data_IF_361680055098
#
_entry.id   IF_361680055098
#
_cell.length_a   1.000
_cell.length_b   1.000
_cell.length_c   1.000
_cell.angle_alpha   90.00
_cell.angle_beta   90.00
_cell.angle_gamma   90.00
#
_symmetry.space_group_name_H-M   'P 1'
#
loop_
_entity.id
_entity.type
_entity.pdbx_description
1 polymer ?
#
# COMPACT_ATOMS: atom_id res chain seq x y z
N UNK A 1 -3.32 -10.21 12.57
CA UNK A 1 -2.21 -10.16 12.53
C UNK A 1 -1.15 -10.01 13.48
N UNK A 2 0.04 -10.98 13.45
CA UNK A 2 0.84 -11.03 13.98
C UNK A 2 2.67 -10.17 13.13
N UNK A 3 3.12 -9.29 14.24
CA UNK A 3 4.43 -9.45 13.37
C UNK A 3 5.58 -10.56 13.85
N UNK A 4 5.72 -11.23 12.96
CA UNK A 4 6.89 -12.80 13.44
C UNK A 4 8.14 -12.34 12.55
N UNK A 5 8.74 -11.89 13.28
CA UNK A 5 10.09 -11.03 13.30
C UNK A 5 10.95 -12.26 13.69
N UNK A 6 12.03 -12.97 12.50
CA UNK A 6 12.78 -13.82 13.12
C UNK A 6 11.96 -15.12 13.08
N UNK A 7 10.64 -15.04 13.49
CA UNK A 7 9.89 -16.27 13.90
C UNK A 7 8.93 -17.14 12.19
N UNK A 8 8.97 -15.69 11.21
CA UNK A 8 8.22 -16.87 9.93
C UNK A 8 8.75 -16.13 9.12
N UNK A 9 9.29 -17.35 8.13
CA UNK A 9 9.55 -16.47 6.66
C UNK A 9 8.56 -16.06 5.58
N UNK A 10 9.05 -15.06 4.91
CA UNK A 10 8.32 -14.43 4.21
C UNK A 10 8.53 -15.85 2.77
N UNK A 11 7.38 -15.76 2.23
CA UNK A 11 6.97 -16.55 1.23
C UNK A 11 7.90 -16.05 0.28
N UNK A 12 8.55 -16.57 -0.91
CA UNK A 12 9.74 -16.70 -1.77
C UNK A 12 9.31 -15.69 -2.30
N UNK A 13 7.97 -15.64 -3.10
CA UNK A 13 7.64 -14.59 -4.19
C UNK A 13 7.90 -12.85 -3.30
N UNK A 14 7.22 -13.15 -2.20
CA UNK A 14 7.31 -11.92 -1.36
C UNK A 14 8.57 -11.42 -1.00
N UNK A 15 9.66 -12.45 -0.53
CA UNK A 15 10.81 -11.71 -0.45
C UNK A 15 12.26 -11.58 -1.24
N UNK A 16 11.27 -11.83 -2.77
CA UNK A 16 11.88 -11.41 -3.86
C UNK A 16 11.48 -10.07 -3.98
N UNK A 17 10.37 -9.78 -3.94
CA UNK A 17 10.06 -8.46 -4.21
C UNK A 17 10.30 -7.35 -2.82
N UNK A 18 10.35 -8.09 -1.66
CA UNK A 18 11.02 -7.46 -1.00
C UNK A 18 12.57 -6.95 -1.20
N UNK A 19 13.29 -7.85 -1.93
CA UNK A 19 14.67 -7.48 -2.09
C UNK A 19 14.46 -6.93 -3.24
N UNK A 20 13.52 -6.72 -4.39
CA UNK A 20 13.64 -5.57 -5.25
C UNK A 20 13.47 -4.50 -5.51
N UNK A 21 12.47 -4.02 -4.00
CA UNK A 21 12.37 -2.84 -3.37
C UNK A 21 13.69 -2.12 -2.47
N UNK A 22 14.35 -3.23 -2.12
CA UNK A 22 15.32 -2.67 -1.44
C UNK A 22 16.51 -2.21 -2.53
N UNK A 23 16.70 -3.15 -3.47
CA UNK A 23 18.10 -2.75 -4.39
C UNK A 23 17.91 -2.55 -5.46
N UNK A 24 16.54 -2.04 -5.92
CA UNK A 24 16.27 -0.69 -6.96
C UNK A 24 15.80 0.25 -5.98
N UNK A 25 15.38 0.76 -5.16
CA UNK A 25 15.33 2.08 -4.40
C UNK A 25 13.84 1.96 -5.41
N UNK A 26 12.82 1.18 -5.39
CA UNK A 26 11.32 2.00 -5.87
C UNK A 26 10.82 1.69 -4.63
N UNK A 27 9.95 2.36 -5.17
CA UNK A 27 8.56 3.04 -3.85
C UNK A 27 7.45 1.24 -3.50
N UNK A 28 7.69 0.51 -4.63
CA UNK A 28 6.56 -0.23 -4.81
C UNK A 28 6.97 -1.32 -5.61
N UNK A 29 6.29 -2.58 -5.51
CA UNK A 29 6.99 -3.85 -6.73
C UNK A 29 5.59 -4.76 -6.07
N UNK A 30 4.94 -5.19 -7.03
CA UNK A 30 3.74 -5.92 -6.99
C UNK A 30 4.17 -6.91 -8.36
N UNK A 31 4.29 -8.57 -7.44
CA UNK A 31 4.24 -9.56 -8.39
C UNK A 31 2.97 -10.31 -8.48
N UNK A 32 2.67 -10.12 -9.29
CA UNK A 32 1.97 -10.79 -10.04
C UNK A 32 1.88 -12.29 -10.60
N UNK A 33 0.89 -12.46 -10.88
CA UNK A 33 0.76 -13.76 -11.67
C UNK A 33 1.64 -14.30 -13.01
N UNK A 34 1.63 -12.85 -14.02
CA UNK A 34 1.84 -13.41 -15.17
C UNK A 34 2.90 -12.06 -15.54
N UNK A 35 2.92 -10.93 -14.31
CA UNK A 35 3.73 -9.56 -14.44
C UNK A 35 4.22 -9.10 -13.24
N UNK A 36 5.14 -8.34 -13.05
CA UNK A 36 5.85 -7.55 -12.42
C UNK A 36 5.91 -6.31 -12.45
N UNK A 37 4.77 -5.19 -11.71
CA UNK A 37 5.04 -4.14 -11.56
C UNK A 37 6.02 -3.12 -10.47
N UNK A 38 7.06 -2.36 -11.16
CA UNK A 38 7.61 -1.45 -10.05
C UNK A 38 7.51 0.12 -10.31
N UNK A 39 7.26 0.68 -9.69
CA UNK A 39 7.13 2.43 -9.39
C UNK A 39 8.41 3.15 -8.39
N UNK A 40 8.57 4.03 -8.74
CA UNK A 40 9.55 5.03 -8.14
C UNK A 40 8.37 6.52 -7.25
N UNK A 41 7.06 6.20 -7.66
CA UNK A 41 6.32 7.32 -7.46
C UNK A 41 5.76 7.11 -5.88
N UNK A 42 5.36 8.25 -5.25
CA UNK A 42 5.11 8.03 -4.02
C UNK A 42 4.08 8.12 -3.64
N UNK A 43 3.30 7.43 -2.78
CA UNK A 43 2.09 7.43 -1.89
C UNK A 43 1.13 6.81 -2.55
N UNK A 44 -0.37 7.03 -3.07
CA UNK A 44 -0.78 6.43 -3.75
C UNK A 44 -0.71 5.73 -5.07
N UNK A 45 -0.37 7.13 -5.39
CA UNK A 45 -0.38 7.59 -7.11
C UNK A 45 -0.19 6.08 -8.15
N UNK A 46 0.58 5.44 -7.66
CA UNK A 46 0.75 4.22 -8.31
C UNK A 46 -0.27 2.89 -7.77
N UNK A 47 -0.91 2.90 -7.23
CA UNK A 47 -2.05 2.09 -6.83
C UNK A 47 -3.35 2.03 -7.66
N UNK A 48 -3.50 4.17 -7.94
CA UNK A 48 -4.30 4.35 -8.20
C UNK A 48 -4.22 4.27 -9.81
N UNK A 49 -2.76 4.35 -10.79
CA UNK A 49 -2.55 3.93 -11.96
C UNK A 49 -3.25 3.13 -12.53
N UNK A 50 -2.63 1.73 -11.25
CA UNK A 50 -3.04 0.25 -11.76
C UNK A 50 -4.70 0.13 -11.53
N UNK A 51 -4.76 0.66 -10.44
CA UNK A 51 -6.60 0.33 -10.63
C UNK A 51 -7.69 1.07 -12.25
N UNK A 52 -6.60 1.73 -12.16
CA UNK A 52 -7.29 3.30 -13.47
C UNK A 52 -7.35 2.44 -14.83
N UNK A 53 -5.49 1.57 -14.59
CA UNK A 53 -5.59 0.82 -16.00
C UNK A 53 -6.11 0.06 -16.85
N UNK A 54 -6.89 -0.72 -15.37
CA UNK A 54 -7.35 -1.99 -15.28
C UNK A 54 -6.21 -2.74 -15.59
N UNK A 55 -5.25 -2.59 -15.12
CA UNK A 55 -3.97 -3.55 -14.87
C UNK A 55 -3.84 -4.48 -14.26
N UNK A 56 -4.29 -6.14 -14.44
CA UNK A 56 -4.53 -6.88 -13.57
C UNK A 56 -3.48 -7.71 -12.77
N UNK A 57 -2.01 -7.49 -13.15
CA UNK A 57 -1.09 -7.62 -12.11
C UNK A 57 -1.36 -7.46 -10.98
N UNK A 58 -2.23 -6.81 -10.30
CA UNK A 58 -2.73 -6.99 -8.61
C UNK A 58 -3.74 -7.57 -8.09
N UNK A 59 -4.40 -8.25 -9.30
CA UNK A 59 -5.50 -9.46 -8.66
C UNK A 59 -4.18 -10.74 -8.35
N UNK A 60 -4.21 -11.20 -7.45
CA UNK A 60 -3.82 -12.53 -6.47
C UNK A 60 -2.28 -12.36 -6.40
N UNK A 61 -2.12 -10.94 -6.45
CA UNK A 61 -0.41 -10.51 -6.34
C UNK A 61 0.40 -10.47 -4.65
N UNK A 62 1.30 -10.55 -5.15
CA UNK A 62 1.97 -9.94 -3.31
C UNK A 62 3.02 -8.83 -3.83
N UNK A 63 2.93 -7.99 -2.63
CA UNK A 63 3.20 -6.10 -2.75
C UNK A 63 4.17 -6.04 -1.97
N UNK A 64 5.06 -5.64 -2.04
CA UNK A 64 6.04 -4.92 -0.73
C UNK A 64 5.87 -3.47 -1.23
N UNK A 65 5.94 -2.53 -0.48
CA UNK A 65 6.00 -1.16 -0.38
C UNK A 65 6.72 -0.78 0.71
N UNK A 66 7.45 0.43 0.48
CA UNK A 66 8.15 1.13 1.34
C UNK A 66 6.96 1.75 2.52
N UNK A 67 6.33 2.42 2.51
CA UNK A 67 5.05 2.69 3.26
C UNK A 67 3.83 2.57 3.23
N UNK A 68 3.00 2.01 4.02
CA UNK A 68 1.77 1.29 3.79
C UNK A 68 1.05 1.85 5.03
N UNK A 69 -0.08 2.43 4.89
CA UNK A 69 -1.01 3.53 5.59
C UNK A 69 -2.43 2.62 5.11
N UNK A 70 -3.45 3.48 5.96
CA UNK A 70 -4.69 3.13 5.75
C UNK A 70 -4.95 3.37 3.86
N UNK A 71 -5.02 4.04 3.52
CA UNK A 71 -4.98 4.39 1.88
C UNK A 71 -4.72 3.28 0.91
N UNK A 72 -3.53 3.18 1.01
CA UNK A 72 -2.68 1.99 0.48
C UNK A 72 -3.02 0.75 0.72
N UNK A 73 -3.44 0.21 2.49
CA UNK A 73 -4.02 -0.71 2.42
C UNK A 73 -5.57 -1.26 1.33
N UNK A 74 -6.26 -0.04 1.74
CA UNK A 74 -7.92 0.03 1.43
C UNK A 74 -7.52 -0.34 -0.66
N UNK A 75 -6.49 0.45 -1.13
CA UNK A 75 -6.54 0.23 -2.26
C UNK A 75 -5.86 -1.36 -3.05
N UNK A 76 -5.08 -1.98 -2.05
CA UNK A 76 -4.75 -3.09 -1.93
C UNK A 76 -5.38 -4.14 -2.30
N UNK A 77 -6.68 -4.03 -0.88
CA UNK A 77 -7.61 -4.93 -1.01
C UNK A 77 -8.56 -4.73 -2.41
N UNK A 78 -9.22 -3.54 -2.55
CA UNK A 78 -9.51 -3.37 -4.14
C UNK A 78 -9.12 -4.25 -5.13
N UNK A 79 -7.94 -4.08 -5.45
CA UNK A 79 -6.97 -4.52 -6.46
C UNK A 79 -6.54 -6.34 -6.11
N UNK A 80 -7.10 -6.90 -5.14
CA UNK A 80 -6.62 -8.26 -4.78
C UNK A 80 -5.37 -8.50 -4.23
N UNK A 81 -4.48 -8.00 -3.78
CA UNK A 81 -3.33 -8.11 -3.34
C UNK A 81 -3.66 -9.26 -2.21
N UNK A 82 -2.50 -10.17 -2.08
CA UNK A 82 -2.84 -11.26 -1.11
C UNK A 82 -1.93 -11.68 0.05
N UNK A 83 -0.89 -11.01 -0.45
CA UNK A 83 0.01 -10.74 0.87
C UNK A 83 1.11 -9.24 0.33
N UNK A 84 1.25 -8.44 1.43
CA UNK A 84 2.28 -7.54 1.72
C UNK A 84 3.14 -7.41 2.74
N UNK A 85 4.07 -6.98 1.89
CA UNK A 85 5.33 -6.58 3.14
C UNK A 85 5.69 -5.33 2.74
N UNK A 86 5.97 -4.72 4.01
CA UNK A 86 6.17 -2.98 4.25
C UNK A 86 7.12 -2.92 5.18
N UNK A 87 8.07 -1.59 4.86
CA UNK A 87 9.02 -1.26 5.61
C UNK A 87 8.42 -0.66 6.61
N UNK A 88 7.44 0.19 6.60
CA UNK A 88 6.42 1.30 7.71
C UNK A 88 5.31 0.85 7.03
N UNK A 89 4.89 0.62 8.35
CA UNK A 89 3.53 0.16 8.38
C UNK A 89 2.61 0.50 9.22
N UNK A 90 1.09 1.46 8.97
CA UNK A 90 0.01 1.91 10.13
C UNK A 90 -0.74 1.29 11.23
N UNK A 91 -0.75 1.42 11.77
CA UNK A 91 -2.29 0.61 12.45
C UNK A 91 -3.20 -0.03 12.16
N UNK A 92 -3.72 1.25 11.39
CA UNK A 92 -5.07 1.55 10.51
C UNK A 92 -4.94 0.34 9.32
N UNK A 93 -3.62 0.41 8.78
CA UNK A 93 -3.44 -0.83 7.48
C UNK A 93 -3.01 -1.84 7.97
N UNK A 94 -2.69 -2.27 9.26
CA UNK A 94 -3.15 -3.56 9.83
C UNK A 94 -4.56 -3.77 10.21
N UNK A 95 -5.24 -2.98 10.78
CA UNK A 95 -6.61 -3.53 10.82
C UNK A 95 -7.12 -3.64 9.59
N UNK A 96 -7.07 -2.72 8.68
CA UNK A 96 -7.79 -3.09 6.99
C UNK A 96 -7.64 -4.11 7.01
N UNK A 97 -5.68 -5.43 6.77
CA UNK A 97 -5.72 -6.28 5.98
C UNK A 97 -5.89 -7.45 7.05
N UNK A 98 -6.35 -7.14 8.35
CA UNK A 98 -6.61 -8.07 9.14
C UNK A 98 -8.59 -8.54 8.88
N UNK A 99 -8.71 -7.18 8.54
CA UNK A 99 -10.22 -7.29 8.47
C UNK A 99 -10.59 -8.16 7.36
N UNK A 100 -9.57 -8.01 5.70
CA UNK A 100 -10.04 -8.52 4.62
C UNK A 100 -9.10 -9.69 4.77
N UNK A 101 -8.58 -9.75 5.57
CA UNK A 101 -7.66 -11.35 5.66
C UNK A 101 -6.42 -11.15 4.67
N UNK A 102 -5.69 -10.46 4.61
CA UNK A 102 -4.97 -10.33 3.75
C UNK A 102 -3.45 -10.51 5.00
N UNK A 103 -2.45 -11.22 4.67
CA UNK A 103 -1.36 -11.24 5.38
C UNK A 103 -0.63 -10.28 4.99
N UNK A 104 -0.16 -9.33 5.92
CA UNK A 104 1.10 -8.08 6.17
C UNK A 104 1.93 -8.46 7.05
N UNK A 105 3.14 -8.21 6.57
CA UNK A 105 4.74 -8.73 7.21
C UNK A 105 5.09 -7.16 7.43
N UNK A 106 5.78 -6.67 8.35
CA UNK A 106 6.35 -5.46 8.01
C UNK A 106 7.84 -5.46 8.80
N UNK A 107 8.74 -4.06 8.66
CA UNK A 107 9.51 -3.93 10.16
C UNK A 107 9.87 -2.87 11.33
N UNK A 108 8.22 -2.01 10.88
CA UNK A 108 7.92 -0.81 11.59
C UNK A 108 6.68 -0.66 11.72
N UNK A 109 6.45 -0.58 12.97
CA UNK A 109 4.70 -0.20 12.92
C UNK A 109 4.99 1.18 13.75
N UNK A 110 3.88 2.33 13.03
CA UNK A 110 3.65 3.43 13.49
C UNK A 110 1.95 3.55 13.44
N UNK A 111 1.63 4.11 14.36
CA UNK A 111 0.37 4.84 14.60
C UNK A 111 -0.35 5.66 13.61
N UNK A 112 0.30 6.32 12.56
CA UNK A 112 -0.34 6.77 11.39
C UNK A 112 1.03 7.38 10.44
N UNK A 113 0.96 7.21 9.14
CA UNK A 113 1.66 7.84 8.36
C UNK A 113 1.79 9.19 8.26
N UNK A 114 2.80 10.49 8.69
CA UNK A 114 3.11 11.24 8.12
C UNK A 114 3.39 11.80 7.27
N UNK A 115 3.03 13.02 6.64
CA UNK A 115 3.19 13.83 5.76
C UNK A 115 4.62 14.30 5.23
N UNK A 116 5.32 14.46 4.32
CA UNK A 116 6.50 15.42 4.03
C UNK A 116 6.87 15.87 4.96
N UNK A 117 6.40 17.18 5.26
CA UNK A 117 6.55 18.17 6.03
C UNK A 117 6.36 17.70 7.51
N UNK A 118 6.53 16.64 7.55
CA UNK A 118 6.03 16.30 8.88
C UNK A 118 5.65 16.82 10.31
N UNK A 119 4.70 17.73 9.29
CA UNK A 119 3.57 18.76 10.16
C UNK A 119 2.54 17.80 10.86
N UNK A 120 2.22 16.48 10.28
CA UNK A 120 0.80 15.70 10.67
C UNK A 120 0.53 14.81 9.66
N UNK A 121 -0.37 14.51 9.86
CA UNK A 121 -1.13 13.05 9.25
C UNK A 121 -1.04 13.15 7.52
N UNK A 122 -0.38 12.15 6.96
CA UNK A 122 -0.47 12.67 5.54
C UNK A 122 -2.07 12.85 5.14
N UNK A 123 -2.51 13.78 3.90
CA UNK A 123 -3.49 13.93 3.90
C UNK A 123 -4.38 12.97 2.89
N UNK A 124 -3.63 11.78 2.66
CA UNK A 124 -4.42 10.60 1.78
C UNK A 124 -5.06 10.00 3.47
N UNK A 125 -3.96 9.77 3.95
CA UNK A 125 -4.62 8.77 5.28
C UNK A 125 -6.10 9.75 6.13
N UNK A 126 -5.83 11.28 5.89
CA UNK A 126 -7.21 11.71 6.52
C UNK A 126 -8.19 11.44 5.77
N UNK A 127 -7.86 11.85 4.45
CA UNK A 127 -9.62 11.45 3.64
C UNK A 127 -9.85 10.34 4.10
N UNK A 128 -9.80 9.03 4.50
CA UNK A 128 -10.01 7.77 4.56
C UNK A 128 -9.80 7.29 5.86
N UNK A 129 -10.00 8.08 7.08
CA UNK A 129 -9.48 7.64 8.45
C UNK A 129 -11.19 7.26 8.46
N UNK A 130 -12.28 7.81 8.14
CA UNK A 130 -13.82 7.47 8.53
C UNK A 130 -14.12 6.34 7.48
N UNK A 131 -13.25 5.99 6.40
CA UNK A 131 -13.56 5.15 5.14
C UNK A 131 -13.01 3.46 5.54
N UNK A 132 -14.36 2.70 5.92
CA UNK A 132 -13.74 1.59 5.47
C UNK A 132 -13.77 0.46 4.48
N UNK A 133 -14.38 0.85 3.68
CA UNK A 133 -14.99 0.06 2.31
C UNK A 133 -14.24 0.39 1.26
N UNK A 134 -13.46 -0.61 0.35
CA UNK A 134 -12.48 -0.20 -0.63
C UNK A 134 -12.49 0.49 -1.92
N UNK A 135 -13.92 0.24 -2.62
CA UNK A 135 -14.21 1.06 -3.42
C UNK A 135 -15.18 2.38 -2.90
N UNK A 136 -15.24 2.94 -1.95
CA UNK A 136 -15.32 3.99 -1.84
C UNK A 136 -14.23 4.43 -1.64
N UNK A 137 -12.97 3.95 -0.74
CA UNK A 137 -11.74 4.61 -0.48
C UNK A 137 -10.98 5.04 -1.87
N UNK A 138 -11.16 4.32 -2.91
CA UNK A 138 -10.81 4.56 -4.42
C UNK A 138 -11.36 5.53 -4.83
N UNK A 139 -12.77 6.12 -5.01
CA UNK A 139 -13.75 7.40 -4.64
C UNK A 139 -13.09 8.63 -4.28
N UNK A 140 -12.98 8.72 -3.24
CA UNK A 140 -12.36 9.66 -1.97
C UNK A 140 -10.96 9.80 -2.27
N UNK A 141 -10.21 8.99 -2.87
CA UNK A 141 -8.69 9.49 -2.85
C UNK A 141 -8.57 9.42 -4.65
N UNK A 142 -9.12 9.54 -5.43
CA UNK A 142 -9.23 9.69 -6.59
C UNK A 142 -9.45 11.03 -6.73
N UNK A 143 -10.68 11.69 -5.60
CA UNK A 143 -11.43 12.81 -5.53
C UNK A 143 -10.35 13.75 -4.98
N UNK A 144 -9.66 13.12 -4.41
CA UNK A 144 -8.51 13.99 -3.36
C UNK A 144 -7.43 14.52 -3.86
N UNK A 145 -6.87 13.26 -4.69
CA UNK A 145 -5.63 13.71 -5.54
C UNK A 145 -6.25 14.79 -6.78
N UNK A 146 -7.56 14.67 -7.27
CA UNK A 146 -7.89 16.10 -8.37
C UNK A 146 -8.05 17.10 -7.51
N UNK A 147 -8.71 17.08 -6.54
CA UNK A 147 -8.39 18.44 -5.68
C UNK A 147 -6.97 18.75 -5.50
N UNK A 148 -6.11 18.32 -5.13
CA UNK A 148 -4.64 18.44 -5.20
C UNK A 148 -4.07 19.31 -6.43
N UNK A 149 -4.18 18.43 -7.69
CA UNK A 149 -3.91 18.66 -8.42
C UNK A 149 -4.17 20.43 -8.76
N UNK A 150 -5.33 20.92 -9.03
CA UNK A 150 -5.97 21.66 -9.02
C UNK A 150 -5.25 23.16 -8.27
N UNK A 151 -5.43 23.07 -7.07
CA UNK A 151 -5.01 23.84 -5.88
C UNK A 151 -3.86 23.98 -5.33
N UNK A 152 -2.98 22.78 -6.11
CA UNK A 152 -1.64 22.56 -4.66
C UNK A 152 -0.16 23.13 -6.09
N UNK A 153 -0.34 23.24 -7.36
CA UNK A 153 0.60 23.25 -8.04
C UNK A 153 2.23 24.21 -7.52
#
# INVERSE_FOLDING_TARGET
YMHLKGAVTLTDILESAKEQLHNNNFSIVIVGENDVYTSTKHGVAPLLEILDGGNDVIKNSFAADKVVGKAAALLMVKGGVKEVYADIISSHALDVFEKYKVKAYYDNLVEYIINRDKTGMCPMEKAVLEVDEPNTAYDVLKKKIAEMRKGGH
#
